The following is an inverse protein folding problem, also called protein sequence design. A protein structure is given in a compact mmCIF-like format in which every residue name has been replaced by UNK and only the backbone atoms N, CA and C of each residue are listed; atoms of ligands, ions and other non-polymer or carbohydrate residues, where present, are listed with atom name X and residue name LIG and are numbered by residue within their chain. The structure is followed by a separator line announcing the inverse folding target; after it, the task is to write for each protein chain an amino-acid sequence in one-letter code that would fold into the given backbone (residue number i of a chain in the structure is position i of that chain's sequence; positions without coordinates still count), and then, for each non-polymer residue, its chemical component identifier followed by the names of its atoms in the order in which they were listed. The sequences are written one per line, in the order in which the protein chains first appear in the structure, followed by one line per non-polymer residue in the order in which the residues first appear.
data_IF_314373065852
#
_entry.id   IF_314373065852
#
_cell.length_a   1.000
_cell.length_b   1.000
_cell.length_c   1.000
_cell.angle_alpha   90.00
_cell.angle_beta   90.00
_cell.angle_gamma   90.00
#
_symmetry.space_group_name_H-M   'P 1'
#
loop_
_entity.id
_entity.type
_entity.pdbx_description
1 polymer ?
#
# COMPACT_ATOMS: atom_id res chain seq x y z
N UNK A 1 7.73 -3.92 9.27
CA UNK A 1 8.14 -3.92 10.69
C UNK A 1 9.30 -3.33 10.92
N UNK A 2 10.38 -4.26 9.17
CA UNK A 2 11.23 -3.69 9.60
C UNK A 2 12.32 -2.34 9.88
N UNK A 3 11.28 -1.39 9.13
CA UNK A 3 11.89 -0.05 9.01
C UNK A 3 11.21 1.26 10.48
N UNK A 4 10.28 0.25 11.51
CA UNK A 4 9.86 0.49 12.56
C UNK A 4 11.00 0.33 13.78
N UNK A 5 10.75 1.04 14.84
CA UNK A 5 11.59 0.62 15.98
C UNK A 5 11.00 -0.23 16.76
N UNK A 6 11.28 -0.84 18.18
CA UNK A 6 10.69 -1.67 18.78
C UNK A 6 9.55 -1.49 19.43
N UNK A 7 8.96 -0.15 19.23
CA UNK A 7 8.09 0.28 20.07
C UNK A 7 6.69 0.07 19.86
N UNK A 8 6.84 -0.21 18.32
CA UNK A 8 5.90 -0.32 17.65
C UNK A 8 5.21 -2.05 16.82
N UNK A 9 4.13 -2.15 16.96
CA UNK A 9 3.58 -3.90 16.84
C UNK A 9 3.35 -3.25 15.08
N UNK A 10 3.21 -4.03 14.35
CA UNK A 10 2.18 -3.72 12.96
C UNK A 10 1.75 -5.11 12.84
N UNK A 11 -0.10 -5.07 12.93
CA UNK A 11 -1.06 -6.09 12.72
C UNK A 11 -1.76 -5.73 11.79
N UNK A 12 -0.99 -6.99 10.79
CA UNK A 12 -1.84 -6.97 9.43
C UNK A 12 -3.28 -7.40 9.31
N UNK A 13 -4.04 -6.35 8.67
CA UNK A 13 -5.55 -6.93 8.89
C UNK A 13 -6.28 -6.71 7.60
N UNK A 14 -4.96 -6.80 6.33
CA UNK A 14 -5.56 -6.86 4.98
C UNK A 14 -6.25 -7.76 4.88
N UNK A 15 -6.76 -7.56 3.64
CA UNK A 15 -7.59 -9.07 2.75
C UNK A 15 -7.40 -9.22 1.65
N UNK A 16 -6.61 -10.43 1.15
CA UNK A 16 -6.53 -10.26 -0.24
C UNK A 16 -7.82 -10.35 -1.32
N UNK A 17 -7.90 -9.17 -2.62
CA UNK A 17 -9.06 -8.80 -3.25
C UNK A 17 -9.56 -8.09 -2.59
N UNK A 18 -9.95 -7.52 -1.30
CA UNK A 18 -10.66 -6.75 -0.86
C UNK A 18 -10.68 -5.05 -1.77
N UNK A 19 -12.21 -4.46 -1.31
CA UNK A 19 -12.05 -3.56 -2.12
C UNK A 19 -13.21 -2.59 -0.47
N UNK A 20 -13.34 -1.10 -0.16
CA UNK A 20 -13.53 -1.23 0.51
C UNK A 20 -14.91 -1.42 0.74
N UNK A 21 -15.71 -1.51 -0.41
CA UNK A 21 -17.22 -2.60 -0.03
C UNK A 21 -17.49 -3.16 0.18
N UNK A 22 -16.21 -4.30 0.15
CA UNK A 22 -16.43 -6.15 0.45
C UNK A 22 -15.60 -5.94 2.25
N UNK A 23 -14.82 -4.79 2.40
CA UNK A 23 -14.34 -4.50 3.35
C UNK A 23 -15.07 -4.22 4.51
N UNK A 24 -16.11 -3.62 3.97
CA UNK A 24 -17.06 -3.17 5.08
C UNK A 24 -17.93 -3.60 5.76
N UNK A 25 -18.45 -3.79 7.16
CA UNK A 25 -19.11 -4.71 8.07
C UNK A 25 -17.81 -5.36 8.50
N UNK A 26 -18.18 -6.80 8.91
CA UNK A 26 -17.25 -7.79 9.65
C UNK A 26 -15.61 -7.53 9.85
N UNK A 27 -14.77 -6.74 8.78
CA UNK A 27 -13.76 -6.84 8.48
C UNK A 27 -13.51 -5.47 9.50
N UNK A 28 -13.78 -4.61 8.95
CA UNK A 28 -14.03 -3.40 9.96
C UNK A 28 -14.41 -3.48 11.68
N UNK A 29 -15.44 -4.49 11.89
CA UNK A 29 -15.38 -4.36 12.67
C UNK A 29 -14.33 -4.96 13.90
N UNK A 30 -13.77 -6.13 12.63
CA UNK A 30 -12.80 -6.95 13.43
C UNK A 30 -11.41 -6.01 13.86
N UNK A 31 -10.99 -5.01 12.81
CA UNK A 31 -10.18 -4.13 13.37
C UNK A 31 -10.69 -3.07 13.91
N UNK A 32 -11.93 -2.51 14.53
CA UNK A 32 -12.47 -1.63 15.68
C UNK A 32 -12.48 -2.32 16.77
N UNK A 33 -12.71 -3.56 17.16
CA UNK A 33 -12.84 -4.39 18.10
C UNK A 33 -11.11 -4.50 18.71
N UNK A 34 -10.00 -4.97 18.22
CA UNK A 34 -8.74 -4.81 18.21
C UNK A 34 -8.25 -3.92 18.62
N UNK A 35 -8.43 -2.45 18.00
CA UNK A 35 -8.30 -1.11 17.68
C UNK A 35 -8.12 -0.40 19.83
N UNK A 36 -7.24 0.20 19.63
CA UNK A 36 -6.97 1.18 21.07
C UNK A 36 -6.73 2.28 20.98
N UNK A 37 -6.58 3.41 21.70
CA UNK A 37 -6.28 4.89 21.68
C UNK A 37 -5.20 5.06 21.12
N UNK A 38 -5.15 5.53 20.30
CA UNK A 38 -3.65 6.27 19.62
C UNK A 38 -2.94 5.27 19.31
N UNK A 39 -3.78 3.63 18.49
CA UNK A 39 -3.05 2.71 17.60
C UNK A 39 -3.22 3.94 16.29
N UNK A 40 -2.42 3.67 15.61
CA UNK A 40 -2.20 3.95 13.73
C UNK A 40 -2.91 3.04 12.98
N UNK A 41 -3.96 4.14 12.09
CA UNK A 41 -4.67 2.60 10.91
C UNK A 41 -4.25 3.16 10.09
N UNK A 42 -3.25 2.41 8.83
CA UNK A 42 -2.92 2.58 7.55
C UNK A 42 -3.98 1.92 6.93
N UNK A 43 -4.38 3.02 5.92
CA UNK A 43 -5.63 2.43 5.19
C UNK A 43 -5.11 2.89 3.69
N UNK A 44 -5.13 1.49 2.45
CA UNK A 44 -4.88 1.45 1.34
C UNK A 44 -5.73 0.76 0.39
N UNK A 45 -6.91 1.75 -0.03
CA UNK A 45 -7.48 0.87 -1.03
C UNK A 45 -8.08 1.47 -2.45
N UNK A 46 -8.45 1.09 -3.62
CA UNK A 46 -8.34 1.44 -4.87
C UNK A 46 -8.65 0.38 -5.82
N UNK A 47 -7.15 -1.02 -6.01
CA UNK A 47 -7.29 -1.99 -6.46
C UNK A 47 -8.19 -2.43 -7.25
N UNK A 48 -9.44 -2.81 -6.43
CA UNK A 48 -10.54 -3.87 -6.33
C UNK A 48 -11.77 -2.83 -6.53
N UNK A 49 -11.22 -1.52 -5.98
CA UNK A 49 -12.58 -0.91 -6.11
C UNK A 49 -12.99 -0.19 -7.40
N UNK A 50 -11.69 0.02 -8.07
CA UNK A 50 -12.39 0.36 -9.73
C UNK A 50 -13.08 -0.85 -10.60
N UNK A 51 -12.97 -1.98 -9.94
CA UNK A 51 -13.44 -3.10 -10.83
C UNK A 51 -15.13 -3.16 -10.34
N UNK A 52 -15.62 -2.65 -9.38
CA UNK A 52 -17.02 -2.33 -9.22
C UNK A 52 -17.61 -1.50 -10.53
N UNK A 53 -18.71 -1.89 -11.05
CA UNK A 53 -19.40 -1.41 -12.08
C UNK A 53 -20.53 -1.56 -11.89
N UNK A 54 -21.54 -0.49 -12.36
CA UNK A 54 -22.73 -0.02 -12.15
C UNK A 54 -23.35 1.21 -10.75
N UNK A 55 -24.32 0.81 -10.09
CA UNK A 55 -24.70 1.59 -8.90
C UNK A 55 -23.23 1.37 -8.16
N UNK A 56 -23.19 2.37 -7.18
CA UNK A 56 -22.07 2.19 -6.41
C UNK A 56 -20.68 2.41 -7.12
N UNK A 57 -20.46 2.44 -8.27
CA UNK A 57 -19.14 1.97 -8.84
C UNK A 57 -18.01 3.46 -9.02
N UNK A 58 -18.05 3.44 -9.36
CA UNK A 58 -16.43 4.71 -9.82
C UNK A 58 -16.04 5.06 -8.21
N UNK A 59 -15.54 6.37 -8.58
CA UNK A 59 -14.19 6.61 -7.10
C UNK A 59 -14.94 7.99 -6.70
N UNK A 60 -15.76 8.54 -6.69
CA UNK A 60 -16.77 9.63 -6.08
C UNK A 60 -18.31 8.76 -6.02
N UNK A 61 -18.38 9.05 -4.39
CA UNK A 61 -20.00 8.21 -4.37
C UNK A 61 -19.37 6.99 -3.03
N UNK A 62 -20.05 5.77 -3.19
CA UNK A 62 -20.24 4.92 -2.05
C UNK A 62 -18.20 4.24 -1.67
N UNK A 63 -17.45 4.94 -3.11
CA UNK A 63 -16.11 4.71 -2.12
C UNK A 63 -15.77 5.63 -0.98
N UNK A 64 -15.72 6.93 -1.36
CA UNK A 64 -15.49 7.96 -0.68
C UNK A 64 -16.34 7.92 0.65
N UNK A 65 -17.67 7.55 0.57
CA UNK A 65 -18.21 7.71 1.72
C UNK A 65 -18.05 6.79 3.20
N UNK A 66 -17.56 5.22 1.99
CA UNK A 66 -17.07 4.14 3.33
C UNK A 66 -16.05 4.78 3.44
N UNK A 67 -14.91 5.41 2.71
CA UNK A 67 -13.73 5.45 3.32
C UNK A 67 -13.85 7.01 4.20
N UNK A 68 -14.75 7.42 4.26
CA UNK A 68 -15.01 8.82 5.25
C UNK A 68 -16.16 7.81 6.89
N UNK A 69 -16.72 6.95 6.12
CA UNK A 69 -17.31 6.23 7.65
C UNK A 69 -15.91 5.06 8.17
N UNK A 70 -15.11 4.64 7.29
CA UNK A 70 -14.12 4.08 8.25
C UNK A 70 -12.85 4.99 9.15
N UNK A 71 -12.39 6.13 8.32
CA UNK A 71 -12.16 7.16 9.19
C UNK A 71 -12.79 7.85 10.57
N UNK A 72 -13.82 7.99 10.50
CA UNK A 72 -14.54 8.36 11.49
C UNK A 72 -14.94 7.20 12.72
N UNK A 73 -15.21 6.46 12.05
CA UNK A 73 -14.69 4.92 13.25
C UNK A 73 -14.22 4.76 13.67
N UNK A 74 -13.18 5.15 13.58
CA UNK A 74 -11.37 4.79 13.63
C UNK A 74 -10.88 5.74 14.70
N UNK A 75 -11.44 7.18 14.44
CA UNK A 75 -11.51 8.28 15.16
C UNK A 75 -12.15 8.33 16.54
N UNK A 76 -13.76 7.70 16.09
CA UNK A 76 -14.46 7.39 17.47
C UNK A 76 -13.81 6.03 18.67
N UNK A 77 -12.98 5.83 18.12
CA UNK A 77 -12.46 4.47 18.88
C UNK A 77 -10.97 5.50 19.50
N UNK A 78 -10.59 6.44 19.07
CA UNK A 78 -9.23 7.22 19.67
C UNK A 78 -8.24 6.80 18.41
N UNK A 79 -8.79 5.91 17.65
CA UNK A 79 -7.51 5.62 16.73
C UNK A 79 -6.67 6.81 15.73
N UNK A 80 -6.06 7.06 15.25
CA UNK A 80 -5.19 7.94 13.86
C UNK A 80 -5.33 6.91 13.00
N UNK A 81 -5.83 7.67 11.64
CA UNK A 81 -6.27 6.78 10.35
C UNK A 81 -5.37 7.70 9.67
N UNK A 82 -4.33 6.83 8.85
CA UNK A 82 -3.07 7.38 8.09
C UNK A 82 -3.71 7.45 6.18
N UNK A 83 -4.39 7.81 4.96
CA UNK A 83 -4.49 7.38 4.20
C UNK A 83 -3.02 7.38 2.79
N UNK A 84 -3.53 6.22 2.68
CA UNK A 84 -1.84 5.85 1.34
C UNK A 84 -3.04 5.39 0.34
N UNK A 85 -2.55 6.55 -0.75
CA UNK A 85 -3.25 6.11 -2.44
C UNK A 85 -2.61 4.66 -2.92
N UNK A 86 -3.18 4.28 -3.65
CA UNK A 86 -2.89 2.96 -4.25
C UNK A 86 -1.79 3.33 -5.21
N UNK A 87 -0.75 1.88 -4.75
CA UNK A 87 0.13 1.80 -5.92
C UNK A 87 0.37 1.48 -7.31
N UNK A 88 0.57 1.96 -8.32
CA UNK A 88 0.53 2.27 -9.34
C UNK A 88 0.89 0.53 -9.85
N UNK A 89 -0.06 -0.09 -10.97
CA UNK A 89 0.39 -1.06 -11.65
C UNK A 89 1.76 -0.74 -12.58
N UNK A 90 2.26 -1.67 -12.98
CA UNK A 90 3.24 -1.43 -13.76
C UNK A 90 2.81 -1.75 -15.42
N UNK A 91 1.78 -0.62 -15.77
CA UNK A 91 1.78 -0.43 -17.16
C UNK A 91 2.62 0.86 -17.84
N UNK A 92 3.27 0.35 -18.62
CA UNK A 92 3.99 1.02 -19.53
C UNK A 92 3.52 1.16 -20.87
N UNK A 93 3.47 2.90 -21.44
CA UNK A 93 3.58 2.96 -22.53
C UNK A 93 4.61 4.53 -23.18
N UNK A 94 5.33 3.32 -23.72
CA UNK A 94 7.05 3.57 -23.88
C UNK A 94 7.63 3.68 -22.77
N UNK A 95 7.82 4.91 -22.63
CA UNK A 95 8.96 5.03 -21.40
C UNK A 95 7.92 5.84 -20.02
N UNK A 96 6.79 6.16 -20.24
CA UNK A 96 5.62 6.65 -19.08
C UNK A 96 5.21 5.67 -18.88
N UNK A 97 4.82 5.58 -17.33
CA UNK A 97 3.85 4.96 -16.68
C UNK A 97 1.96 5.64 -17.13
N UNK A 98 1.78 4.67 -17.57
CA UNK A 98 0.07 5.42 -17.64
C UNK A 98 -0.35 4.88 -16.21
N UNK A 99 -1.58 5.93 -16.03
CA UNK A 99 -2.31 5.91 -14.98
C UNK A 99 -3.23 4.72 -14.95
N UNK A 100 -3.36 3.91 -13.60
CA UNK A 100 -3.69 3.17 -13.70
C UNK A 100 -5.23 2.72 -12.79
N UNK A 101 -5.41 3.34 -12.28
CA UNK A 101 -6.63 3.84 -10.77
C UNK A 101 -7.25 5.01 -11.26
N UNK A 102 -7.45 5.72 -12.42
CA UNK A 102 -8.64 6.75 -12.82
C UNK A 102 -8.50 7.78 -11.85
N UNK A 103 -9.76 7.89 -11.63
CA UNK A 103 -9.86 8.92 -10.36
C UNK A 103 -9.96 8.38 -8.94
N UNK A 104 -9.82 7.49 -8.40
CA UNK A 104 -9.85 6.66 -7.06
C UNK A 104 -8.49 7.62 -6.44
N UNK A 105 -7.43 7.73 -6.69
CA UNK A 105 -6.69 8.32 -5.92
C UNK A 105 -6.68 9.76 -5.78
N UNK A 106 -7.33 10.55 -6.86
CA UNK A 106 -7.71 12.00 -6.63
C UNK A 106 -8.96 11.90 -5.65
N UNK A 107 -10.00 10.78 -5.52
CA UNK A 107 -11.01 10.77 -4.84
C UNK A 107 -10.38 10.57 -3.08
N UNK A 108 -9.07 9.70 -3.34
CA UNK A 108 -8.75 9.53 -1.39
C UNK A 108 -8.01 11.10 -1.17
N UNK A 109 -7.38 11.66 -2.03
CA UNK A 109 -7.13 12.85 -1.77
C UNK A 109 -7.89 13.81 -1.15
N UNK A 110 -8.98 13.81 -2.11
CA UNK A 110 -9.46 15.13 -1.40
C UNK A 110 -10.56 14.42 -0.31
N UNK A 111 -10.60 13.14 0.04
CA UNK A 111 -11.60 12.67 1.30
C UNK A 111 -10.12 12.60 2.55
N UNK A 112 -8.95 12.47 2.12
CA UNK A 112 -7.73 13.21 3.07
C UNK A 112 -8.32 14.73 3.95
N UNK A 113 -7.77 15.53 2.78
CA UNK A 113 -8.01 17.09 2.98
C UNK A 113 -9.48 17.06 3.66
N UNK A 114 -10.51 16.84 3.37
CA UNK A 114 -11.87 16.46 3.95
C UNK A 114 -11.91 16.80 5.39
N UNK A 115 -10.96 14.96 5.86
CA UNK A 115 -11.29 14.56 6.92
C UNK A 115 -9.97 14.93 7.89
N UNK A 116 -9.05 15.69 7.24
CA UNK A 116 -8.50 16.43 7.95
C UNK A 116 -7.46 15.08 8.34
N UNK A 117 -6.82 14.04 7.37
CA UNK A 117 -6.27 12.87 8.03
C UNK A 117 -4.97 13.33 7.20
N UNK A 118 -3.59 12.64 7.58
CA UNK A 118 -2.23 12.43 6.78
C UNK A 118 -2.69 11.92 5.76
N UNK A 119 -1.86 12.09 4.61
CA UNK A 119 -2.19 11.40 3.19
C UNK A 119 -0.41 11.12 2.56
N UNK A 120 -0.16 9.89 2.48
CA UNK A 120 0.94 9.35 1.83
C UNK A 120 0.60 9.42 -0.14
N UNK A 121 0.84 9.71 -0.70
CA UNK A 121 0.76 10.08 -1.67
C UNK A 121 1.65 8.75 -2.62
N UNK A 122 1.10 7.72 -2.27
CA UNK A 122 1.96 6.68 -3.18
C UNK A 122 1.71 6.34 -4.15
N UNK A 123 0.98 6.74 -5.07
CA UNK A 123 0.65 6.71 -6.66
C UNK A 123 1.29 7.18 -7.03
N UNK A 124 1.74 8.82 -6.61
CA UNK A 124 3.03 9.58 -7.15
C UNK A 124 4.24 8.99 -7.50
N UNK A 125 4.33 8.51 -5.39
CA UNK A 125 6.02 8.07 -5.40
C UNK A 125 5.98 6.85 -6.52
N UNK A 126 5.28 5.97 -6.53
CA UNK A 126 5.05 4.42 -7.14
C UNK A 126 5.53 4.87 -8.90
N UNK A 127 4.64 5.42 -8.60
CA UNK A 127 4.66 6.46 -10.86
C UNK A 127 6.21 6.91 -11.05
N UNK A 128 6.88 7.72 -9.86
CA UNK A 128 7.90 7.88 -9.96
C UNK A 128 9.45 7.03 -10.12
N UNK A 129 8.97 6.17 -9.09
CA UNK A 129 9.67 4.96 -8.82
C UNK A 129 9.68 4.01 -10.36
N UNK A 130 8.65 3.64 -10.63
CA UNK A 130 8.71 2.67 -11.87
C UNK A 130 9.50 3.20 -13.10
N UNK A 131 9.00 4.39 -13.57
CA UNK A 131 9.66 5.42 -14.14
C UNK A 131 11.29 5.41 -14.20
N UNK A 132 11.55 5.16 -12.90
CA UNK A 132 13.21 5.96 -12.65
C UNK A 132 13.68 3.72 -13.22
N UNK A 133 13.23 3.25 -12.90
CA UNK A 133 13.63 1.92 -13.33
C UNK A 133 13.19 1.38 -14.80
N UNK A 134 12.40 2.45 -15.48
CA UNK A 134 12.25 1.81 -16.69
C UNK A 134 11.06 0.42 -16.78
N UNK A 135 10.84 0.32 -18.27
CA UNK A 135 9.88 -1.08 -18.53
C UNK A 135 10.36 -2.65 -18.05
N UNK A 136 12.38 -2.19 -18.31
CA UNK A 136 12.69 -3.20 -18.39
C UNK A 136 13.02 -4.12 -16.82
N UNK A 137 13.40 -2.87 -16.14
CA UNK A 137 14.11 -3.13 -14.26
C UNK A 137 12.99 -3.12 -13.55
N UNK A 138 11.68 -2.63 -13.45
CA UNK A 138 10.18 -2.42 -13.13
C UNK A 138 9.84 -3.78 -13.22
N UNK A 139 10.25 -4.72 -13.88
CA UNK A 139 9.63 -5.80 -13.96
C UNK A 139 10.03 -6.75 -12.75
N UNK A 140 11.49 -6.54 -12.39
CA UNK A 140 11.97 -7.14 -11.25
C UNK A 140 10.81 -6.98 -9.74
N UNK A 141 10.46 -6.15 -9.99
CA UNK A 141 9.90 -5.09 -8.44
C UNK A 141 8.24 -6.30 -8.52
N UNK A 142 8.07 -6.61 -9.56
CA UNK A 142 7.02 -7.45 -10.03
C UNK A 142 6.52 -9.06 -9.65
N UNK A 143 6.03 -10.20 -9.41
CA UNK A 143 5.40 -10.89 -9.68
C UNK A 143 5.88 -11.76 -10.99
N UNK A 144 7.38 -11.56 -11.52
CA UNK A 144 6.89 -12.04 -13.16
C UNK A 144 8.76 -13.15 -12.97
N UNK A 145 8.14 -14.49 -13.25
CA UNK A 145 9.03 -15.62 -12.91
C UNK A 145 8.38 -16.42 -14.05
N UNK A 146 10.13 -17.09 -14.67
CA UNK A 146 10.00 -18.03 -15.76
C UNK A 146 9.14 -19.50 -15.27
N UNK A 147 8.78 -19.85 -15.56
CA UNK A 147 7.96 -21.00 -15.81
C UNK A 147 9.20 -22.59 -14.92
N UNK A 148 8.60 -22.98 -13.88
CA UNK A 148 9.50 -23.61 -13.19
C UNK A 148 10.10 -23.42 -12.13
N UNK A 149 9.95 -21.90 -11.88
CA UNK A 149 11.08 -21.53 -10.91
C UNK A 149 10.52 -21.82 -9.26
N UNK A 150 9.16 -22.42 -9.13
CA UNK A 150 9.14 -22.84 -7.94
C UNK A 150 8.18 -24.03 -7.90
N UNK A 151 8.60 -24.67 -7.26
CA UNK A 151 7.89 -26.10 -6.84
C UNK A 151 5.71 -25.78 -6.94
N UNK A 152 5.83 -26.34 -8.33
CA UNK A 152 4.34 -26.36 -8.50
C UNK A 152 3.61 -25.85 -9.65
N UNK A 153 4.78 -24.39 -9.73
CA UNK A 153 4.58 -23.93 -10.83
C UNK A 153 5.55 -24.09 -11.75
N UNK A 154 3.96 -24.50 -13.19
CA UNK A 154 4.24 -25.08 -14.67
C UNK A 154 4.06 -23.81 -15.39
N UNK A 155 3.51 -22.77 -15.28
CA UNK A 155 3.31 -21.52 -16.34
C UNK A 155 4.58 -20.68 -15.81
N UNK A 156 4.91 -19.87 -16.68
CA UNK A 156 5.14 -18.54 -16.38
C UNK A 156 4.22 -17.41 -15.98
N UNK A 157 4.47 -16.53 -14.59
CA UNK A 157 4.31 -15.64 -13.94
C UNK A 157 4.77 -14.44 -14.42
N UNK A 158 3.71 -13.50 -15.00
CA UNK A 158 3.49 -12.14 -15.61
C UNK A 158 2.54 -11.12 -15.24
N UNK A 159 2.56 -10.67 -13.73
CA UNK A 159 1.93 -10.21 -12.84
C UNK A 159 2.45 -8.75 -12.95
N UNK A 160 1.50 -7.63 -13.25
CA UNK A 160 2.13 -6.35 -13.21
C UNK A 160 1.48 -5.68 -11.92
N UNK A 161 0.91 -6.54 -10.96
CA UNK A 161 -0.12 -5.66 -9.81
C UNK A 161 0.99 -6.15 -8.54
N UNK A 162 0.79 -7.39 -7.97
CA UNK A 162 1.60 -8.42 -7.61
C UNK A 162 3.09 -7.90 -7.08
N UNK A 163 3.78 -7.63 -5.87
CA UNK A 163 5.01 -7.54 -5.70
C UNK A 163 6.00 -8.62 -5.51
N UNK A 164 7.35 -8.73 -6.01
CA UNK A 164 7.85 -9.50 -5.50
C UNK A 164 8.46 -8.89 -4.16
N UNK A 165 9.60 -9.83 -3.45
CA UNK A 165 10.34 -9.27 -2.26
C UNK A 165 10.92 -7.80 -1.95
N UNK A 166 11.46 -7.50 -3.70
CA UNK A 166 12.35 -6.40 -3.81
C UNK A 166 11.08 -5.31 -4.00
N UNK A 167 10.18 -5.80 -4.68
CA UNK A 167 9.21 -4.37 -4.77
C UNK A 167 8.15 -4.06 -3.64
N UNK A 168 8.17 -4.90 -2.78
CA UNK A 168 7.34 -4.64 -1.40
C UNK A 168 8.05 -3.77 -0.61
N UNK A 169 9.63 -4.60 -0.83
CA UNK A 169 10.78 -3.48 0.23
C UNK A 169 10.46 -1.88 -0.49
N UNK A 170 10.84 -2.00 -1.75
CA UNK A 170 10.67 -0.41 -2.01
C UNK A 170 9.54 0.14 -1.80
N UNK A 171 8.40 -0.16 -1.84
CA UNK A 171 6.99 0.49 -1.89
C UNK A 171 7.45 0.60 0.18
N UNK A 172 7.79 -0.27 0.97
CA UNK A 172 7.87 0.46 2.09
C UNK A 172 8.66 1.22 2.27
N UNK A 173 9.92 1.39 1.64
CA UNK A 173 11.00 2.71 1.98
C UNK A 173 9.71 3.81 1.05
N UNK A 174 9.02 3.46 0.48
CA UNK A 174 8.47 4.81 -0.25
C UNK A 174 7.59 5.32 1.03
N UNK A 175 6.45 4.14 1.61
CA UNK A 175 6.39 4.66 2.66
C UNK A 175 6.30 5.36 3.73
N UNK A 176 7.73 5.03 4.25
CA UNK A 176 8.49 5.43 5.31
C UNK A 176 9.13 6.94 4.96
N UNK A 177 9.54 7.12 3.66
CA UNK A 177 9.88 8.38 3.31
C UNK A 177 8.72 9.35 3.30
N UNK A 178 7.56 9.06 2.95
CA UNK A 178 6.31 9.68 2.82
C UNK A 178 5.81 10.20 4.10
N UNK A 179 6.09 8.78 5.08
CA UNK A 179 6.20 9.39 6.69
C UNK A 179 6.97 10.58 7.40
N UNK A 180 8.42 10.18 6.91
CA UNK A 180 9.25 11.01 7.60
C UNK A 180 8.86 12.69 6.84
N UNK A 181 8.14 12.41 6.00
CA UNK A 181 7.64 14.02 5.47
C UNK A 181 6.49 14.48 5.49
N UNK A 182 5.61 13.66 6.64
CA UNK A 182 3.98 14.13 6.98
C UNK A 182 4.02 14.93 8.33
N UNK A 183 3.23 15.17 8.94
CA UNK A 183 2.90 15.76 10.12
C UNK A 183 2.42 14.52 10.93
N UNK A 184 2.01 13.07 10.47
CA UNK A 184 1.82 12.13 10.80
C UNK A 184 2.69 12.01 12.36
N UNK A 185 2.49 11.85 13.94
CA UNK A 185 3.17 11.18 15.10
C UNK A 185 3.84 9.81 14.56
N UNK A 186 2.94 9.13 13.93
CA UNK A 186 4.17 7.68 13.72
C UNK A 186 5.64 8.03 12.82
N UNK A 187 6.06 9.03 12.42
CA UNK A 187 7.50 8.93 11.70
C UNK A 187 8.17 9.31 13.14
N UNK A 188 7.94 9.30 14.36
CA UNK A 188 8.56 9.39 15.43
C UNK A 188 9.27 8.18 16.00
N UNK A 189 8.14 7.22 15.38
CA UNK A 189 8.84 5.35 15.33
C UNK A 189 9.54 4.66 14.89
N UNK A 190 9.91 5.52 13.51
CA UNK A 190 10.32 5.09 12.24
C UNK A 190 12.10 4.71 13.03
N UNK A 191 12.87 3.35 12.51
CA UNK A 191 14.04 3.32 13.10
C UNK A 191 15.11 4.30 12.88
N UNK A 192 16.18 4.61 13.81
CA UNK A 192 17.01 5.33 13.43
C UNK A 192 18.21 4.89 12.21
N UNK A 193 17.94 3.61 11.81
CA UNK A 193 18.50 3.05 11.04
C UNK A 193 18.35 3.04 9.38
N UNK A 194 16.81 3.14 9.87
CA UNK A 194 15.89 3.08 8.46
C UNK A 194 16.73 3.91 7.36
N UNK A 195 16.41 3.49 5.80
CA UNK A 195 17.64 4.20 5.09
C UNK A 195 16.35 5.31 4.77
N UNK A 196 17.52 6.65 4.74
CA UNK A 196 16.71 7.84 3.83
C UNK A 196 16.30 7.13 1.93
N UNK A 197 15.43 7.17 1.77
CA UNK A 197 14.62 6.83 0.44
C UNK A 197 14.15 8.19 -0.39
N UNK A 198 14.82 7.74 -1.83
CA UNK A 198 14.07 8.71 -2.96
C UNK A 198 13.17 7.81 -4.09
N UNK A 199 12.08 7.97 -4.35
CA UNK A 199 11.35 7.54 -4.96
C UNK A 199 11.59 7.64 -6.53
N UNK A 200 12.51 9.11 -6.81
CA UNK A 200 13.21 8.97 -8.16
C UNK A 200 14.47 8.61 -7.69
N UNK A 201 14.67 8.24 -7.23
CA UNK A 201 16.55 6.98 -7.26
C UNK A 201 15.85 6.17 -6.77
N UNK A 202 15.37 5.25 -6.80
CA UNK A 202 14.59 3.99 -6.15
C UNK A 202 16.67 2.85 -6.10
N UNK A 203 16.33 1.81 -5.46
CA UNK A 203 17.22 0.75 -5.06
C UNK A 203 17.54 0.08 -7.04
N UNK A 204 18.51 -0.29 -7.05
CA UNK A 204 18.89 -1.24 -8.73
C UNK A 204 18.18 -2.79 -7.80
N UNK A 205 17.32 -3.38 -8.21
CA UNK A 205 17.17 -4.73 -8.47
C UNK A 205 18.20 -5.60 -8.32
N UNK A 206 18.93 -5.21 -9.66
CA UNK A 206 20.56 -5.67 -9.84
C UNK A 206 21.56 -5.83 -8.62
N UNK A 207 21.40 -5.23 -7.79
CA UNK A 207 22.72 -4.61 -6.84
C UNK A 207 22.04 -4.57 -5.28
N UNK A 208 21.24 -4.22 -5.08
CA UNK A 208 20.52 -4.11 -4.06
C UNK A 208 20.10 -5.79 -3.25
N UNK A 209 20.56 -5.92 -1.90
CA UNK A 209 20.46 -6.92 -1.17
C UNK A 209 19.18 -6.52 -0.11
N UNK A 210 18.50 -7.02 -0.05
CA UNK A 210 16.89 -6.96 0.74
C UNK A 210 17.32 -7.21 1.51
N UNK A 211 16.99 -6.15 3.54
CA UNK A 211 17.43 -6.50 4.27
C UNK A 211 17.11 -7.87 5.18
N UNK A 212 17.46 -8.80 5.88
CA UNK A 212 16.99 -10.22 6.16
C UNK A 212 15.63 -9.45 7.13
N UNK A 213 14.79 -10.46 6.96
CA UNK A 213 13.36 -10.26 7.96
C UNK A 213 13.50 -10.99 8.74
N UNK A 214 13.46 -11.31 10.23
CA UNK A 214 13.51 -12.06 11.06
C UNK A 214 12.22 -13.06 10.66
N UNK A 215 12.70 -14.03 10.69
CA UNK A 215 11.57 -15.03 11.23
C UNK A 215 10.62 -14.66 12.44
N UNK A 216 9.23 -14.18 11.93
CA UNK A 216 8.42 -14.24 12.97
C UNK A 216 6.77 -14.99 12.07
N UNK A 217 6.35 -15.51 13.37
CA UNK A 217 5.14 -16.44 12.74
C UNK A 217 3.80 -15.48 12.40
N UNK A 218 3.63 -14.81 11.38
CA UNK A 218 2.45 -13.81 11.01
C UNK A 218 1.35 -14.59 10.66
N UNK A 219 0.66 -14.42 11.71
CA UNK A 219 -1.08 -14.68 10.98
C UNK A 219 -1.21 -14.18 9.54
N UNK A 220 -1.58 -15.21 9.12
CA UNK A 220 -1.55 -14.70 7.13
C UNK A 220 -2.93 -14.02 7.16
N UNK A 221 -3.23 -12.80 6.54
CA UNK A 221 -4.05 -12.35 6.47
C UNK A 221 -5.35 -13.23 6.22
N UNK A 222 -6.71 -12.45 6.33
CA UNK A 222 -7.97 -13.08 5.85
C UNK A 222 -8.03 -13.14 4.42
N UNK A 223 -8.24 -14.19 3.48
CA UNK A 223 -8.46 -14.37 2.41
C UNK A 223 -6.80 -14.81 1.49
N UNK A 224 -6.15 -15.29 2.28
CA UNK A 224 -4.98 -15.63 1.39
C UNK A 224 -4.78 -17.19 1.30
#
# INVERSE_FOLDING_TARGET
TAYLNKEIAVANQASSGASLASFRGSRIDKVLNQLKADDFVIIEFGHNDEKIKGEGGGAYGLYTEIMADFIQRIKEKGGIPILITPTQRRAFDGKELAPTHGEFPDAMRKVAKKEAVTLIDLTKMTTKMYESWGPQLSRKAFVQYAANMFPGQSDELEDNTHFSNFGANEVALAVVSGLRASDSELKNYIAEDAPKYNPKKPNSPETYTIPFSSLFEALKPDGN
#
